data_IF_148339168605
#
_entry.id   IF_148339168605
#
_cell.length_a   1.000
_cell.length_b   1.000
_cell.length_c   1.000
_cell.angle_alpha   90.00
_cell.angle_beta   90.00
_cell.angle_gamma   90.00
#
_symmetry.space_group_name_H-M   'P 1'
#
loop_
_entity.id
_entity.type
_entity.pdbx_description
1 polymer ?
#
# COMPACT_ATOMS: atom_id res chain seq x y z
N UNK A 1 -1.85 3.40 15.22
CA UNK A 1 -1.45 2.60 14.18
C UNK A 1 -3.09 1.72 13.50
N UNK A 2 -3.82 1.88 12.53
CA UNK A 2 -4.53 0.54 11.79
C UNK A 2 -4.69 -0.99 11.57
N UNK A 3 -5.47 -1.52 11.78
CA UNK A 3 -4.61 -2.67 11.92
C UNK A 3 -4.35 -2.88 10.19
N UNK A 4 -5.06 -1.87 8.88
CA UNK A 4 -5.01 -1.74 7.44
C UNK A 4 -3.43 -1.37 8.08
N UNK A 5 -2.78 -0.61 8.07
CA UNK A 5 -1.44 -0.10 8.12
C UNK A 5 -0.17 -1.25 8.61
N UNK A 6 -0.97 -1.63 9.71
CA UNK A 6 -0.04 -3.03 9.85
C UNK A 6 -0.11 -4.45 9.05
N UNK A 7 -0.98 -4.39 8.40
CA UNK A 7 -1.01 -5.73 7.67
C UNK A 7 -0.32 -5.05 6.12
N UNK A 8 -0.45 -4.01 5.62
CA UNK A 8 0.22 -3.42 4.47
C UNK A 8 1.70 -3.68 5.21
N UNK A 9 2.05 -2.52 6.27
CA UNK A 9 3.71 -3.43 6.83
C UNK A 9 4.45 -4.85 6.23
N UNK A 10 3.21 -5.40 6.24
CA UNK A 10 4.20 -6.83 6.49
C UNK A 10 4.11 -7.00 4.89
N UNK A 11 4.22 -6.76 3.62
CA UNK A 11 4.36 -6.75 1.65
C UNK A 11 5.84 -6.07 2.07
N UNK A 12 6.00 -6.76 1.12
CA UNK A 12 7.41 -6.05 0.49
C UNK A 12 6.48 -5.03 -0.37
N UNK A 13 7.74 -4.03 -0.73
CA UNK A 13 7.48 -2.98 -2.13
C UNK A 13 7.18 -3.73 -2.78
N UNK A 14 7.51 -4.59 -3.62
CA UNK A 14 7.21 -5.22 -4.98
C UNK A 14 5.61 -5.66 -4.72
N UNK A 15 5.27 -6.07 -3.68
CA UNK A 15 4.19 -6.94 -3.28
C UNK A 15 2.80 -5.60 -2.89
N UNK A 16 3.56 -4.59 -2.60
CA UNK A 16 2.89 -3.04 -2.92
C UNK A 16 2.16 -2.91 -4.19
N UNK A 17 3.32 -3.00 -4.73
CA UNK A 17 3.07 -2.81 -6.15
C UNK A 17 2.21 -3.31 -7.04
N UNK A 18 2.36 -4.59 -6.82
CA UNK A 18 1.09 -5.67 -7.27
C UNK A 18 -0.31 -5.74 -6.47
N UNK A 19 0.36 -5.51 -5.52
CA UNK A 19 -1.66 -4.90 -5.01
C UNK A 19 -2.31 -3.88 -5.26
N UNK A 20 -1.20 -2.66 -5.62
CA UNK A 20 -1.73 -1.52 -5.97
C UNK A 20 -2.33 -1.55 -7.77
N UNK A 21 -1.48 -1.82 -8.21
CA UNK A 21 -1.85 -2.44 -9.70
C UNK A 21 -3.32 -3.25 -9.83
N UNK A 22 -3.58 -4.39 -9.03
CA UNK A 22 -4.98 -5.07 -9.11
C UNK A 22 -5.90 -4.45 -8.59
N UNK A 23 -5.78 -3.66 -8.06
CA UNK A 23 -6.83 -2.29 -7.64
C UNK A 23 -7.43 -1.18 -8.11
N UNK A 24 -6.00 -1.14 -9.31
CA UNK A 24 -6.05 0.36 -9.92
C UNK A 24 -5.66 1.45 -8.63
N UNK A 25 -5.19 1.37 -7.88
CA UNK A 25 -4.46 2.54 -7.20
C UNK A 25 -3.69 3.12 -7.48
N UNK A 26 -3.58 3.92 -7.75
CA UNK A 26 -2.26 5.27 -8.57
C UNK A 26 -1.71 6.06 -7.67
N UNK A 27 -0.54 5.73 -7.65
CA UNK A 27 0.59 6.56 -6.84
C UNK A 27 1.05 8.29 -7.21
N UNK A 28 0.25 8.33 -8.47
CA UNK A 28 0.34 9.95 -8.67
C UNK A 28 -0.34 10.78 -7.35
N UNK A 29 0.92 11.63 -7.28
CA UNK A 29 1.22 12.37 -6.24
C UNK A 29 1.34 14.42 -6.67
N UNK A 30 0.51 15.17 -6.20
CA UNK A 30 0.28 16.28 -6.31
C UNK A 30 1.86 17.12 -5.94
N UNK A 31 1.88 18.32 -6.12
CA UNK A 31 3.35 18.76 -5.71
C UNK A 31 3.49 18.84 -3.89
N UNK A 32 2.49 18.84 -3.47
CA UNK A 32 2.32 18.93 -2.14
C UNK A 32 2.60 17.67 -1.47
N UNK A 33 1.80 16.38 -1.65
CA UNK A 33 2.51 15.07 -1.79
C UNK A 33 3.24 15.08 -2.09
N UNK A 34 4.01 15.20 -2.84
CA UNK A 34 5.90 14.95 -3.28
C UNK A 34 6.30 15.69 -2.03
N UNK A 35 5.96 17.18 -1.86
CA UNK A 35 6.85 17.41 -0.73
C UNK A 35 6.59 16.88 0.41
N UNK A 36 5.56 16.70 0.88
CA UNK A 36 5.25 15.76 2.21
C UNK A 36 6.11 14.75 2.20
N UNK A 37 6.76 13.38 1.20
CA UNK A 37 6.56 12.03 1.04
C UNK A 37 8.32 12.49 1.11
N UNK A 38 8.92 14.01 1.09
CA UNK A 38 10.33 13.73 0.28
C UNK A 38 11.15 12.87 1.07
N UNK A 39 11.38 12.75 2.05
CA UNK A 39 11.92 12.20 2.92
C UNK A 39 11.85 10.75 2.89
N UNK A 40 10.83 9.98 2.84
CA UNK A 40 10.05 8.48 2.90
C UNK A 40 9.95 7.98 2.06
N UNK A 41 10.94 6.82 2.45
CA UNK A 41 10.85 5.20 1.72
C UNK A 41 9.57 5.22 0.72
N UNK A 42 10.11 5.02 -0.48
CA UNK A 42 8.99 4.43 -1.26
C UNK A 42 8.06 3.56 -0.72
N UNK A 43 7.92 2.30 0.19
CA UNK A 43 7.78 1.52 0.95
C UNK A 43 7.08 2.21 1.53
N UNK A 44 7.25 3.02 2.31
CA UNK A 44 6.55 3.86 3.62
C UNK A 44 5.62 4.43 2.89
N UNK A 45 5.70 5.50 2.01
CA UNK A 45 4.79 6.00 1.10
C UNK A 45 3.59 5.06 0.30
N UNK A 46 4.08 4.45 0.21
CA UNK A 46 3.01 3.04 -0.72
C UNK A 46 2.06 2.83 0.77
N UNK A 47 2.68 2.32 1.76
CA UNK A 47 2.00 1.98 2.94
C UNK A 47 0.98 2.82 3.53
N UNK A 48 1.55 4.56 3.08
CA UNK A 48 0.48 5.26 3.91
C UNK A 48 -0.49 5.48 2.88
N UNK A 49 -0.33 5.76 1.45
CA UNK A 49 -1.51 6.01 0.33
C UNK A 49 -2.32 4.94 0.64
N UNK A 50 -1.51 3.80 0.16
CA UNK A 50 -2.98 2.70 0.35
C UNK A 50 -3.54 2.59 1.74
N UNK A 51 -3.56 2.95 3.15
CA UNK A 51 -3.75 2.48 4.02
C UNK A 51 -4.84 3.67 3.84
N UNK A 52 -4.75 5.04 3.58
CA UNK A 52 -5.88 5.89 3.36
C UNK A 52 -6.78 5.81 1.83
N UNK A 53 -6.54 4.85 1.45
CA UNK A 53 -7.73 5.05 0.00
C UNK A 53 -8.85 3.74 0.31
N UNK A 54 -10.00 4.36 0.82
CA UNK A 54 -11.47 3.77 0.67
C UNK A 54 -11.67 2.55 -0.36
N UNK A 55 -10.54 2.30 -1.69
CA UNK A 55 -10.62 0.94 -2.83
C UNK A 55 -9.92 0.19 -2.12
N UNK A 56 -9.53 -0.12 -1.12
CA UNK A 56 -8.51 -1.12 -0.50
C UNK A 56 -8.95 -1.77 0.80
N UNK A 57 -9.89 -3.05 1.03
CA UNK A 57 -10.09 -3.30 2.12
C UNK A 57 -9.15 -3.95 2.73
N UNK A 58 -9.42 -4.25 4.36
CA UNK A 58 -8.71 -5.07 5.00
C UNK A 58 -8.67 -6.15 4.35
N UNK A 59 -9.39 -7.14 4.48
CA UNK A 59 -9.97 -8.47 3.65
C UNK A 59 -9.40 -8.56 2.29
N UNK A 60 -9.22 -7.73 1.73
CA UNK A 60 -8.53 -8.28 0.11
C UNK A 60 -6.70 -8.24 0.55
N UNK A 61 -6.17 -7.30 1.60
CA UNK A 61 -5.00 -7.00 1.82
C UNK A 61 -4.81 -8.46 2.55
N UNK A 62 -5.67 -9.12 3.08
CA UNK A 62 -5.26 -10.62 4.50
C UNK A 62 -5.75 -11.73 2.89
N UNK A 63 -6.00 -11.40 1.84
CA UNK A 63 -6.18 -11.75 0.60
C UNK A 63 -5.13 -12.39 -0.16
N UNK A 64 -4.70 -11.15 -0.45
CA UNK A 64 -3.63 -11.06 -1.03
C UNK A 64 -2.32 -11.56 -0.59
N UNK A 65 -2.26 -11.30 0.76
CA UNK A 65 -1.06 -11.64 1.78
C UNK A 65 -0.98 -13.12 1.39
N UNK A 66 -2.32 -13.99 2.08
CA UNK A 66 -2.27 -15.75 2.13
C UNK A 66 -1.88 -16.45 0.27
N UNK A 67 -2.69 -15.67 -0.50
CA UNK A 67 -1.56 -16.01 -2.21
C UNK A 67 -0.86 -15.42 -2.31
N UNK A 68 0.27 -14.57 -1.50
CA UNK A 68 1.60 -14.66 -2.00
C UNK A 68 2.45 -15.46 -1.01
N UNK A 69 2.08 -15.92 -0.17
CA UNK A 69 2.44 -17.18 0.60
C UNK A 69 2.44 -18.25 0.00
N UNK A 70 1.03 -18.93 -0.82
CA UNK A 70 1.36 -19.93 -1.34
C UNK A 70 1.69 -20.19 -2.46
N UNK A 71 2.70 -19.17 -3.43
CA UNK A 71 3.11 -18.98 -4.78
C UNK A 71 4.56 -19.18 -4.54
#
# INVERSE_FOLDING_TARGET
MSLKKELLSKLTEKQLKELAESKGISFKMTEKQRKYYENWSDRERMIDIMNDTNDLTIKEIEEFIKSSINR
#
